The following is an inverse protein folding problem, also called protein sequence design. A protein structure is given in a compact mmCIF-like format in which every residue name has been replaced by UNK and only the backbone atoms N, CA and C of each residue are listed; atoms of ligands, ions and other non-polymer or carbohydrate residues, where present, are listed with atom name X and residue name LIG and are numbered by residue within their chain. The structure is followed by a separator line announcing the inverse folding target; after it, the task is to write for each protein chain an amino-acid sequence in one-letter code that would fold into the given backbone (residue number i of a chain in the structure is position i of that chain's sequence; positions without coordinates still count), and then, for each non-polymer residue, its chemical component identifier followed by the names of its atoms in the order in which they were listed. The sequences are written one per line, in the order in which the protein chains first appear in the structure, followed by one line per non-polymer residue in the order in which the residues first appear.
data_IF_805850198193
#
_entry.id   IF_805850198193
#
_cell.length_a   1.000
_cell.length_b   1.000
_cell.length_c   1.000
_cell.angle_alpha   90.00
_cell.angle_beta   90.00
_cell.angle_gamma   90.00
#
_symmetry.space_group_name_H-M   'P 1'
#
loop_
_entity.id
_entity.type
_entity.pdbx_description
1 polymer ?
#
# COMPACT_ATOMS: atom_id res chain seq x y z
N UNK A 1 3.29 -0.92 1.99
CA UNK A 1 3.64 -2.23 2.45
C UNK A 1 2.89 -2.37 3.61
N UNK A 2 2.38 -3.82 4.32
CA UNK A 2 1.47 -3.77 5.67
C UNK A 2 0.82 -3.00 6.07
N UNK A 3 0.17 -1.81 5.40
CA UNK A 3 -0.52 -1.13 6.26
C UNK A 3 0.07 -0.31 7.65
N UNK A 4 1.14 -0.48 7.45
CA UNK A 4 1.66 0.59 9.24
C UNK A 4 1.71 1.84 8.78
N UNK A 5 1.42 1.99 10.19
CA UNK A 5 1.36 3.63 10.63
C UNK A 5 1.48 4.03 11.99
N UNK A 6 0.90 5.42 12.60
CA UNK A 6 1.47 5.92 14.07
C UNK A 6 0.00 5.85 14.54
N UNK A 7 -0.42 5.90 15.44
CA UNK A 7 -1.50 5.97 16.08
C UNK A 7 -1.71 7.30 16.84
N UNK A 8 -2.62 7.72 17.02
CA UNK A 8 -2.98 9.25 17.74
C UNK A 8 -1.31 9.79 19.06
N UNK A 9 -0.60 8.37 19.68
CA UNK A 9 -0.07 8.72 20.28
C UNK A 9 1.31 8.88 20.02
N UNK A 10 1.37 8.75 18.64
CA UNK A 10 2.91 8.27 18.02
C UNK A 10 3.00 7.18 17.44
N UNK A 11 2.65 6.50 18.72
CA UNK A 11 2.84 4.70 18.23
C UNK A 11 3.23 4.11 17.48
N UNK A 12 4.15 2.91 16.70
CA UNK A 12 4.00 2.62 15.64
C UNK A 12 2.89 1.47 15.64
N UNK A 13 1.92 1.25 14.64
CA UNK A 13 0.74 0.16 14.66
C UNK A 13 0.75 -0.41 12.72
N UNK A 14 0.36 -1.46 12.82
CA UNK A 14 -0.06 -2.52 11.77
C UNK A 14 -1.45 -2.29 11.34
N UNK A 15 -2.11 -2.69 10.51
CA UNK A 15 -3.57 -3.16 10.47
C UNK A 15 -3.73 -4.45 10.21
N UNK A 16 -3.82 -4.83 11.30
CA UNK A 16 -4.77 -6.64 12.21
C UNK A 16 -5.72 -6.91 10.73
N UNK A 17 -6.33 -6.40 10.70
CA UNK A 17 -7.50 -6.80 10.31
C UNK A 17 -8.45 -5.85 8.95
N UNK A 18 -8.10 -5.99 7.75
CA UNK A 18 -8.28 -4.61 6.82
C UNK A 18 -10.08 -4.00 6.90
N UNK A 19 -10.72 -5.21 7.56
CA UNK A 19 -12.22 -5.18 7.75
C UNK A 19 -12.62 -5.62 6.00
N UNK A 20 -14.13 -4.86 5.98
CA UNK A 20 -14.78 -5.50 5.05
C UNK A 20 -15.41 -4.90 3.99
N UNK A 21 -14.89 -3.38 4.15
CA UNK A 21 -15.05 -2.18 2.95
C UNK A 21 -14.39 -2.17 1.68
N UNK A 22 -14.65 -1.70 1.23
CA UNK A 22 -13.66 -1.45 -0.31
C UNK A 22 -12.82 -0.46 -0.49
N UNK A 23 -11.97 -0.14 -1.32
CA UNK A 23 -11.48 0.87 -1.69
C UNK A 23 -12.29 2.21 -2.24
N UNK A 24 -11.78 3.44 -2.08
CA UNK A 24 -12.78 4.85 -2.76
C UNK A 24 -11.74 5.33 -4.03
N UNK A 25 -11.98 6.09 -4.61
CA UNK A 25 -11.17 6.72 -5.50
C UNK A 25 -11.46 8.12 -4.19
N UNK A 26 -10.48 9.36 -5.20
CA UNK A 26 -10.65 10.57 -4.46
C UNK A 26 -12.25 11.37 -4.62
N UNK A 27 -13.01 11.21 -5.60
CA UNK A 27 -14.55 11.41 -5.44
C UNK A 27 -15.24 10.55 -4.32
N UNK A 28 -14.51 9.78 -3.82
CA UNK A 28 -15.91 8.85 -2.93
C UNK A 28 -16.50 7.45 -4.16
N UNK A 29 -16.19 7.55 -5.23
CA UNK A 29 -16.61 6.24 -6.17
C UNK A 29 -16.05 5.34 -5.52
N UNK A 30 -16.94 4.04 -5.52
CA UNK A 30 -15.42 2.68 -5.32
C UNK A 30 -14.92 2.11 -6.46
N UNK A 31 -13.42 1.82 -5.87
CA UNK A 31 -13.07 0.97 -6.85
C UNK A 31 -12.37 -0.21 -6.80
N UNK A 32 -11.89 -0.81 -7.38
CA UNK A 32 -10.97 -2.06 -7.12
C UNK A 32 -9.78 -2.55 -7.79
N UNK A 33 -9.20 -3.05 -7.50
CA UNK A 33 -7.82 -3.43 -7.37
C UNK A 33 -8.14 -4.28 -8.95
N UNK A 34 -7.33 -4.33 -10.38
CA UNK A 34 -7.38 -5.20 -11.28
C UNK A 34 -6.57 -6.24 -10.96
N UNK A 35 -7.08 -7.32 -11.52
CA UNK A 35 -6.56 -8.80 -11.09
C UNK A 35 -5.16 -8.81 -11.42
N UNK A 36 -4.55 -8.17 -12.59
CA UNK A 36 -3.53 -7.88 -13.06
C UNK A 36 -2.67 -6.42 -13.76
N UNK A 37 -1.65 -6.32 -12.80
CA UNK A 37 -1.36 -4.18 -13.87
C UNK A 37 -1.72 -3.20 -12.60
N UNK A 38 -1.87 -2.29 -13.02
CA UNK A 38 -2.01 -0.70 -12.35
C UNK A 38 -3.43 -0.20 -12.88
N UNK A 39 -4.19 -0.42 -13.41
CA UNK A 39 -5.57 0.23 -13.46
C UNK A 39 -6.55 -0.03 -12.74
N UNK A 40 -6.92 0.64 -11.84
CA UNK A 40 -8.44 0.49 -11.48
C UNK A 40 -9.13 1.10 -11.50
N UNK A 41 -10.67 0.19 -11.71
CA UNK A 41 -11.72 0.50 -12.15
C UNK A 41 -12.34 1.39 -12.25
N UNK A 42 -12.37 2.69 -11.54
CA UNK A 42 -12.70 3.96 -10.98
C UNK A 42 -11.39 4.77 -10.86
N UNK A 43 -10.46 4.54 -11.33
CA UNK A 43 -9.35 5.28 -11.48
C UNK A 43 -8.58 4.71 -9.57
N UNK A 44 -7.45 5.76 -9.56
CA UNK A 44 -6.25 4.97 -8.37
C UNK A 44 -7.20 5.01 -6.56
N UNK A 45 -7.28 4.14 -5.71
CA UNK A 45 -7.39 4.59 -4.32
C UNK A 45 -6.94 5.46 -3.96
N UNK A 46 -7.73 6.46 -3.11
CA UNK A 46 -7.54 7.51 -2.51
C UNK A 46 -7.68 6.97 -0.72
N UNK A 47 -8.68 6.34 -0.51
CA UNK A 47 -9.27 5.82 0.64
C UNK A 47 -10.00 4.45 1.11
N UNK A 48 -10.37 3.93 2.34
CA UNK A 48 -11.18 2.94 2.32
C UNK A 48 -12.91 3.90 2.52
N UNK A 49 -13.55 2.96 2.03
CA UNK A 49 -15.16 3.21 1.79
C UNK A 49 -15.75 3.70 2.56
N UNK A 50 -15.24 3.58 4.21
CA UNK A 50 -15.80 4.17 5.33
C UNK A 50 -14.78 5.50 5.28
N UNK A 51 -15.29 6.23 6.53
CA UNK A 51 -14.26 7.35 7.43
C UNK A 51 -14.88 8.70 6.67
N UNK A 52 -14.10 9.78 6.53
CA UNK A 52 -14.94 11.21 6.45
C UNK A 52 -15.10 11.60 4.94
N UNK A 53 -16.00 12.69 4.97
CA UNK A 53 -16.17 12.66 3.40
C UNK A 53 -16.88 14.24 3.38
N UNK A 54 -16.09 15.32 2.96
CA UNK A 54 -17.01 16.35 2.46
C UNK A 54 -18.38 16.46 1.68
N UNK A 55 -19.42 17.61 1.29
CA UNK A 55 -20.45 17.82 1.42
C UNK A 55 -20.55 16.96 -0.04
N UNK A 56 -19.23 16.86 -0.72
CA UNK A 56 -19.70 16.57 -2.36
C UNK A 56 -19.33 15.25 -2.55
N UNK A 57 -19.28 14.41 -1.17
CA UNK A 57 -18.94 12.45 -1.47
C UNK A 57 -17.62 12.52 -1.15
N UNK A 58 -16.97 13.58 -1.27
CA UNK A 58 -15.08 13.44 -2.19
C UNK A 58 -14.24 13.32 -0.82
N UNK A 59 -14.03 12.56 -0.78
CA UNK A 59 -12.93 12.24 0.34
C UNK A 59 -12.01 13.45 1.15
N UNK A 60 -12.11 13.09 2.35
CA UNK A 60 -11.74 14.37 2.95
C UNK A 60 -11.13 13.44 4.63
N UNK A 61 -10.28 14.47 5.01
CA UNK A 61 -9.70 14.23 6.55
C UNK A 61 -8.90 15.24 7.01
N UNK A 62 -9.13 15.41 8.91
CA UNK A 62 -8.43 16.24 9.59
C UNK A 62 -6.99 15.83 9.29
N UNK A 63 -6.11 17.37 9.20
CA UNK A 63 -4.67 17.37 9.38
C UNK A 63 -4.26 17.33 10.79
N UNK A 64 -3.18 16.80 10.81
CA UNK A 64 -2.14 17.35 12.12
C UNK A 64 -2.05 18.58 12.76
N UNK A 65 -1.85 19.40 11.32
CA UNK A 65 -1.58 20.37 11.84
C UNK A 65 -3.08 21.23 12.24
N UNK A 66 -4.08 20.58 12.19
CA UNK A 66 -5.49 21.43 12.05
C UNK A 66 -6.26 21.59 10.45
N UNK A 67 -7.29 21.59 10.26
CA UNK A 67 -8.10 21.86 9.29
C UNK A 67 -8.32 20.94 8.83
N UNK A 68 -8.94 20.60 7.31
CA UNK A 68 -9.24 19.89 6.41
C UNK A 68 -8.41 18.95 5.42
N UNK A 69 -8.23 17.87 5.12
CA UNK A 69 -7.82 17.76 3.69
C UNK A 69 -8.19 17.97 2.11
N UNK A 70 -9.70 18.36 2.29
CA UNK A 70 -10.61 18.42 1.33
C UNK A 70 -11.86 19.25 1.48
N UNK A 71 -11.88 20.12 2.18
CA UNK A 71 -13.48 20.78 2.79
C UNK A 71 -13.64 19.70 4.39
N UNK A 72 -14.58 20.36 4.85
CA UNK A 72 -15.27 19.65 6.34
C UNK A 72 -15.88 18.69 6.15
N UNK A 73 -15.31 17.88 6.66
CA UNK A 73 -15.80 16.03 6.68
C UNK A 73 -17.01 16.03 7.56
N UNK A 74 -17.96 15.53 7.33
CA UNK A 74 -18.79 14.22 7.88
C UNK A 74 -18.01 12.78 7.83
N UNK A 75 -18.87 12.47 9.12
CA UNK A 75 -18.43 10.86 8.66
C UNK A 75 -19.69 9.88 8.13
N UNK A 76 -19.25 8.90 7.50
CA UNK A 76 -20.08 8.02 6.29
C UNK A 76 -19.83 6.65 6.96
N UNK A 77 -19.28 6.27 8.28
CA UNK A 77 -19.50 5.28 8.30
C UNK A 77 -18.49 4.53 8.57
N UNK A 78 -18.23 3.26 9.33
CA UNK A 78 -16.81 2.51 9.98
C UNK A 78 -16.26 1.55 9.01
N UNK A 79 -14.83 1.50 8.91
CA UNK A 79 -13.74 0.31 8.42
C UNK A 79 -14.60 -1.03 8.20
N UNK A 80 -15.79 -1.43 8.22
CA UNK A 80 -16.31 -3.27 8.48
C UNK A 80 -15.52 -3.29 9.66
N UNK A 81 -15.11 -3.13 10.97
CA UNK A 81 -14.43 -4.11 11.45
C UNK A 81 -12.72 -4.27 11.60
N UNK A 82 -12.38 -3.17 10.53
CA UNK A 82 -11.09 -2.89 10.41
C UNK A 82 -10.46 -2.54 12.00
N UNK A 83 -9.59 -3.39 12.55
CA UNK A 83 -8.39 -3.44 13.78
C UNK A 83 -6.77 -3.26 13.36
N UNK A 84 -6.43 -2.33 14.60
CA UNK A 84 -5.15 -2.38 14.01
C UNK A 84 -3.84 -2.97 16.01
N UNK A 85 -2.61 -3.23 15.25
CA UNK A 85 -2.27 -4.04 16.32
C UNK A 85 -0.69 -2.96 16.39
N UNK A 86 -0.43 -3.02 17.95
CA UNK A 86 0.75 -2.61 17.71
C UNK A 86 2.15 -2.94 17.57
N UNK A 87 3.20 -2.10 16.77
CA UNK A 87 4.19 -2.48 16.33
C UNK A 87 4.20 -2.82 14.62
N UNK A 88 4.96 -3.21 13.88
CA UNK A 88 5.24 -3.52 12.40
C UNK A 88 4.53 -5.16 12.79
N UNK A 89 4.00 -5.53 11.57
CA UNK A 89 3.49 -7.12 11.18
C UNK A 89 4.71 -7.70 10.93
N UNK A 90 5.45 -7.11 9.87
CA UNK A 90 6.93 -7.97 9.68
C UNK A 90 7.93 -7.05 9.64
N UNK A 91 9.31 -7.90 9.87
CA UNK A 91 10.28 -7.28 9.98
C UNK A 91 11.09 -6.70 8.56
N UNK A 92 10.33 -6.07 7.91
CA UNK A 92 10.40 -5.59 6.40
C UNK A 92 12.11 -4.57 6.18
N UNK A 93 12.86 -4.50 5.70
CA UNK A 93 13.98 -3.56 5.24
C UNK A 93 13.98 -2.88 3.96
N UNK A 94 13.53 -1.57 4.55
CA UNK A 94 13.80 -0.68 2.86
C UNK A 94 14.87 -0.87 1.68
N UNK A 95 14.55 -0.65 0.33
CA UNK A 95 15.06 -1.45 -0.14
C UNK A 95 15.57 -3.17 -0.42
N UNK A 96 15.28 -3.85 0.42
CA UNK A 96 15.75 -5.33 0.45
C UNK A 96 14.33 -5.85 0.54
N UNK A 97 13.05 -5.87 1.31
CA UNK A 97 12.36 -6.41 0.89
C UNK A 97 10.73 -6.16 0.06
N UNK A 98 10.29 -6.71 -0.64
CA UNK A 98 9.22 -6.55 -2.06
C UNK A 98 7.51 -7.44 -1.33
N UNK A 99 6.78 -6.95 -1.60
CA UNK A 99 5.32 -7.20 -1.58
C UNK A 99 5.01 -7.85 -3.24
N UNK A 100 4.79 -9.23 -2.81
CA UNK A 100 4.56 -10.23 -4.26
C UNK A 100 3.32 -10.70 -4.14
N UNK A 101 2.84 -11.79 -5.32
CA UNK A 101 1.69 -12.35 -5.43
C UNK A 101 2.46 -13.51 -5.31
N UNK A 102 2.20 -14.41 -4.17
CA UNK A 102 2.48 -15.60 -3.92
C UNK A 102 2.38 -16.93 -4.67
N UNK A 103 1.39 -16.74 -5.33
CA UNK A 103 1.01 -17.68 -6.10
C UNK A 103 1.99 -17.83 -7.76
N UNK A 104 2.57 -17.07 -7.62
CA UNK A 104 3.80 -16.75 -8.84
C UNK A 104 5.08 -16.46 -8.15
N UNK A 105 5.16 -16.03 -7.41
CA UNK A 105 6.72 -15.86 -6.22
C UNK A 105 6.63 -16.13 -4.78
N UNK A 106 6.82 -17.16 -4.86
CA UNK A 106 6.83 -17.80 -3.49
C UNK A 106 7.91 -16.92 -2.27
N UNK A 107 6.94 -16.93 -1.31
CA UNK A 107 7.43 -16.02 -0.23
C UNK A 107 8.97 -16.31 0.57
N UNK A 108 9.56 -16.06 0.60
CA UNK A 108 11.25 -16.43 0.74
C UNK A 108 12.58 -15.93 -0.59
N UNK A 109 11.44 -15.86 -1.71
CA UNK A 109 12.48 -15.57 -2.67
C UNK A 109 13.36 -15.05 -3.07
N UNK A 110 14.44 -14.85 -3.59
CA UNK A 110 15.85 -13.57 -3.93
C UNK A 110 15.38 -13.54 -5.03
N UNK A 111 15.17 -12.03 -5.24
CA UNK A 111 15.27 -11.11 -6.64
C UNK A 111 15.70 -10.38 -6.78
N UNK A 112 16.17 -10.09 -7.93
CA UNK A 112 17.24 -9.54 -8.42
C UNK A 112 16.44 -8.33 -9.57
N UNK A 113 16.53 -7.05 -9.19
CA UNK A 113 15.78 -6.14 -9.69
C UNK A 113 16.77 -5.07 -10.43
N UNK A 114 17.16 -5.06 -11.46
CA UNK A 114 18.42 -4.42 -12.19
C UNK A 114 18.55 -2.96 -12.18
N UNK A 115 16.52 -2.84 -12.43
CA UNK A 115 16.50 -0.74 -12.15
C UNK A 115 17.28 -0.52 -10.52
N UNK A 116 17.29 -1.17 -9.64
CA UNK A 116 17.60 -1.03 -8.49
C UNK A 116 18.99 -1.13 -7.70
N UNK A 117 19.67 -1.94 -9.03
CA UNK A 117 21.49 -2.20 -8.74
C UNK A 117 22.35 -1.50 -8.35
N UNK A 118 21.96 0.58 -8.38
CA UNK A 118 22.36 1.20 -7.82
C UNK A 118 22.08 1.61 -6.37
N UNK A 119 21.17 1.42 -5.88
CA UNK A 119 20.50 1.30 -4.45
C UNK A 119 20.47 0.32 -3.47
N UNK A 120 20.23 -0.97 -3.79
CA UNK A 120 20.57 -2.36 -2.72
C UNK A 120 21.22 -3.27 -3.57
N UNK A 121 22.45 -3.13 -4.30
CA UNK A 121 23.00 -4.08 -5.30
C UNK A 121 22.04 -4.75 -6.34
N UNK A 122 20.34 -4.06 -5.67
CA UNK A 122 19.44 -4.92 -6.97
C UNK A 122 18.42 -6.16 -6.22
N UNK A 123 19.45 -6.86 -5.34
CA UNK A 123 18.57 -7.92 -4.56
C UNK A 123 17.68 -7.68 -3.25
N UNK A 124 16.65 -8.18 -3.21
CA UNK A 124 15.58 -8.31 -2.99
C UNK A 124 14.95 -9.50 -2.25
N UNK A 125 13.97 -9.60 -1.07
CA UNK A 125 13.53 -11.08 -0.59
C UNK A 125 12.02 -10.77 -0.87
N UNK A 126 11.62 -11.66 -1.88
CA UNK A 126 9.58 -11.77 -1.38
C UNK A 126 9.58 -11.76 0.09
N UNK A 127 9.11 -10.77 1.40
CA UNK A 127 8.79 -10.98 2.39
C UNK A 127 6.70 -10.62 2.55
N UNK A 128 6.27 -9.86 1.81
CA UNK A 128 4.93 -9.24 1.84
C UNK A 128 4.21 -9.74 0.42
N UNK A 129 2.52 -9.26 1.26
CA UNK A 129 1.34 -9.54 -0.06
C UNK A 129 1.27 -8.36 -0.22
N UNK A 130 0.10 -8.34 -0.90
CA UNK A 130 -0.78 -7.20 -0.48
C UNK A 130 -1.86 -7.54 -1.75
N UNK A 131 -3.11 -6.76 -1.20
CA UNK A 131 -4.24 -6.91 -1.57
C UNK A 131 -4.72 -6.61 -3.66
N UNK A 132 -3.37 -6.02 -4.30
CA UNK A 132 -3.34 -5.15 -5.10
C UNK A 132 -1.96 -5.51 -6.12
N UNK A 133 -1.02 -6.48 -5.16
CA UNK A 133 -0.14 -7.25 -6.04
C UNK A 133 -0.22 -8.18 -5.96
N UNK A 134 -0.79 -8.03 -7.79
CA UNK A 134 -1.28 -9.74 -8.37
C UNK A 134 -0.67 -9.97 -9.07
N UNK A 135 -0.08 -11.10 -9.84
CA UNK A 135 0.54 -11.56 -10.58
C UNK A 135 1.81 -11.04 -11.04
N UNK A 136 1.99 -10.62 -12.19
CA UNK A 136 3.90 -9.62 -12.68
C UNK A 136 3.67 -8.53 -11.64
N UNK A 137 3.35 -8.07 -10.65
CA UNK A 137 3.45 -6.83 -9.91
C UNK A 137 4.06 -7.01 -8.56
N UNK A 138 5.55 -6.27 -8.56
CA UNK A 138 6.36 -6.48 -7.42
C UNK A 138 6.12 -5.07 -6.74
N UNK A 139 5.70 -4.68 -5.44
CA UNK A 139 5.67 -3.81 -4.98
C UNK A 139 7.33 -3.56 -4.11
N UNK A 140 7.90 -2.39 -4.15
CA UNK A 140 9.01 -2.32 -3.47
C UNK A 140 9.38 -1.23 -2.13
N UNK A 141 9.77 -2.02 -0.97
CA UNK A 141 9.34 -1.85 0.43
C UNK A 141 10.36 -0.67 0.42
N UNK A 142 10.56 0.83 0.04
CA UNK A 142 11.21 2.15 0.28
C UNK A 142 10.79 2.94 1.28
N UNK A 143 11.79 4.04 1.65
CA UNK A 143 11.44 5.12 2.25
C UNK A 143 10.33 5.95 2.22
N UNK A 144 9.35 6.55 3.25
CA UNK A 144 8.15 7.46 2.41
C UNK A 144 8.93 8.31 1.50
N UNK A 145 8.10 9.05 0.77
CA UNK A 145 8.93 10.24 -0.39
C UNK A 145 8.58 11.65 0.60
N UNK A 146 9.54 12.60 0.67
CA UNK A 146 9.09 13.73 1.01
C UNK A 146 7.82 14.61 0.83
N UNK A 147 7.33 13.96 -0.93
CA UNK A 147 5.74 14.71 -1.17
C UNK A 147 4.66 13.73 -0.86
N UNK A 148 3.58 13.75 0.04
CA UNK A 148 2.72 12.81 0.07
C UNK A 148 1.83 12.74 -1.53
N UNK A 149 1.52 11.27 -1.62
CA UNK A 149 1.11 11.25 -3.01
C UNK A 149 2.08 11.41 -4.12
N UNK A 150 3.05 11.65 -3.79
CA UNK A 150 4.41 11.84 -4.83
C UNK A 150 4.15 10.55 -6.16
N UNK A 151 5.10 10.96 -7.04
CA UNK A 151 5.09 9.62 -7.84
C UNK A 151 6.06 8.68 -7.02
N UNK A 152 5.79 8.18 -6.87
CA UNK A 152 6.65 6.82 -6.26
C UNK A 152 7.18 6.36 -8.01
N UNK A 153 8.41 5.51 -7.85
CA UNK A 153 9.26 5.21 -9.00
C UNK A 153 8.18 3.72 -9.34
N UNK A 154 7.50 4.45 -10.68
CA UNK A 154 6.12 3.05 -11.04
C UNK A 154 7.26 2.44 -12.56
N UNK A 155 7.88 1.55 -11.93
CA UNK A 155 8.68 1.13 -13.53
C UNK A 155 7.67 -0.01 -14.14
N UNK A 156 7.51 0.03 -14.95
CA UNK A 156 6.87 -0.84 -16.47
C UNK A 156 7.46 -1.78 -17.39
N UNK A 157 7.27 -2.64 -17.38
CA UNK A 157 7.58 -3.59 -18.26
C UNK A 157 9.03 -4.26 -18.07
N UNK A 158 9.51 -3.93 -16.63
CA UNK A 158 10.94 -4.11 -15.94
C UNK A 158 11.41 -5.18 -16.12
N UNK A 159 12.54 -5.80 -16.64
CA UNK A 159 13.24 -7.26 -15.85
C UNK A 159 13.31 -7.48 -14.44
N UNK A 160 12.89 -8.54 -14.17
CA UNK A 160 13.23 -9.13 -12.33
C UNK A 160 13.30 -10.75 -12.87
N UNK A 161 14.35 -11.19 -12.00
CA UNK A 161 14.59 -12.39 -12.01
C UNK A 161 14.86 -13.17 -10.67
N UNK A 162 13.96 -14.04 -10.50
CA UNK A 162 13.37 -14.44 -9.34
C UNK A 162 14.03 -16.21 -8.81
N UNK A 163 15.02 -15.79 -7.86
CA UNK A 163 15.25 -17.49 -7.28
C UNK A 163 14.67 -18.04 -6.20
N UNK A 164 13.74 -19.25 -6.55
CA UNK A 164 12.95 -19.32 -5.12
C UNK A 164 13.85 -19.74 -3.69
N UNK A 165 12.81 -19.70 -2.79
CA UNK A 165 13.85 -20.51 -1.46
C UNK A 165 14.13 -21.73 -1.58
N UNK A 166 15.41 -21.88 -1.13
CA UNK A 166 16.33 -23.53 -1.21
C UNK A 166 16.64 -23.64 -2.17
N UNK A 167 17.60 -22.95 -3.11
CA UNK A 167 17.84 -22.63 -4.62
C UNK A 167 19.65 -21.76 -4.20
#
# INVERSE_FOLDING_TARGET
MEGDGVDLAGHHVHIANLGTVGWVNSLGVPTVPPRCGIRWSHGPPAWRAGGWRNHAGQVTYPRAAGGWSNGVGHWVGGYGGATFEPGSSLPLRYYHSVAVDPRLIPTGSRIYIPAYRTVSGGWFVAQDTGGAIIGRHIDVYRPPTAVPFGTGRLLLHARAYVIPPGR
#
